data_IF_682615542166
#
_entry.id   IF_682615542166
#
_cell.length_a   1.000
_cell.length_b   1.000
_cell.length_c   1.000
_cell.angle_alpha   90.00
_cell.angle_beta   90.00
_cell.angle_gamma   90.00
#
_symmetry.space_group_name_H-M   'P 1'
#
loop_
_entity.id
_entity.type
_entity.pdbx_description
1 polymer ?
#
# COMPACT_ATOMS: atom_id res chain seq x y z
N UNK A 1 1.45 23.49 -3.89
CA UNK A 1 2.39 22.80 -2.45
C UNK A 1 3.30 21.88 -3.23
N UNK A 2 4.18 21.84 -3.89
CA UNK A 2 5.01 20.59 -4.39
C UNK A 2 5.96 20.91 -3.37
N UNK A 3 6.07 21.11 -2.58
CA UNK A 3 7.22 21.16 -1.69
C UNK A 3 7.53 20.10 -0.01
N UNK A 4 8.40 20.00 0.30
CA UNK A 4 8.95 18.92 1.24
C UNK A 4 7.95 18.01 1.88
N UNK A 5 7.21 18.83 2.81
CA UNK A 5 6.33 18.66 3.50
C UNK A 5 5.21 17.40 3.01
N UNK A 6 4.97 17.71 1.02
CA UNK A 6 4.08 17.30 1.05
C UNK A 6 4.48 15.78 0.49
N UNK A 7 5.62 15.88 0.06
CA UNK A 7 6.28 14.49 -0.24
C UNK A 7 6.89 13.83 1.09
N UNK A 8 7.45 14.21 2.47
CA UNK A 8 7.88 13.55 3.66
C UNK A 8 6.38 13.20 3.91
N UNK A 9 5.04 13.61 3.79
CA UNK A 9 3.94 13.24 4.78
C UNK A 9 3.37 12.28 3.47
N UNK A 10 3.15 12.10 2.25
CA UNK A 10 2.94 11.08 1.53
C UNK A 10 3.51 10.04 1.59
N UNK A 11 5.09 10.05 1.36
CA UNK A 11 6.21 9.42 1.94
C UNK A 11 5.98 8.44 2.74
N UNK A 12 5.39 9.28 3.82
CA UNK A 12 5.44 8.34 5.26
C UNK A 12 4.15 7.56 5.53
N UNK A 13 3.30 7.91 4.87
CA UNK A 13 1.94 7.35 4.33
C UNK A 13 2.28 5.65 4.29
N UNK A 14 3.30 5.81 2.35
CA UNK A 14 3.47 4.60 1.87
C UNK A 14 4.29 3.78 2.78
N UNK A 15 5.30 3.93 3.52
CA UNK A 15 6.55 3.74 4.06
C UNK A 15 5.63 2.69 5.53
N UNK A 16 4.52 3.44 6.03
CA UNK A 16 3.83 2.99 7.00
C UNK A 16 2.66 1.38 6.35
N UNK A 17 2.35 1.64 5.46
CA UNK A 17 1.88 0.87 4.91
C UNK A 17 2.64 -0.28 4.23
N UNK A 18 3.75 -0.18 3.57
CA UNK A 18 4.57 -1.03 2.96
C UNK A 18 5.17 -1.91 4.13
N UNK A 19 5.30 -1.27 4.78
CA UNK A 19 6.26 -2.08 5.93
C UNK A 19 5.62 -3.08 6.57
N UNK A 20 4.19 -2.32 7.29
CA UNK A 20 3.07 -3.61 7.67
C UNK A 20 2.76 -4.43 6.92
N UNK A 21 2.79 -4.61 5.17
CA UNK A 21 2.05 -5.14 4.07
C UNK A 21 3.36 -6.50 4.14
N UNK A 22 4.47 -5.90 4.31
CA UNK A 22 6.09 -6.18 3.97
C UNK A 22 5.78 -7.28 5.05
N UNK A 23 5.50 -6.94 6.84
CA UNK A 23 5.85 -8.14 7.76
C UNK A 23 4.35 -8.87 7.14
N UNK A 24 3.39 -8.61 7.18
CA UNK A 24 2.30 -9.34 7.21
C UNK A 24 1.90 -10.15 6.24
N UNK A 25 2.89 -10.06 4.94
CA UNK A 25 3.09 -10.84 3.84
C UNK A 25 3.97 -11.89 3.91
N UNK A 26 5.07 -11.65 4.62
CA UNK A 26 5.84 -12.72 5.49
C UNK A 26 5.85 -13.28 6.08
N UNK A 27 4.50 -12.79 7.20
CA UNK A 27 4.25 -13.43 8.87
C UNK A 27 2.91 -14.66 8.04
N UNK A 28 2.41 -14.28 7.10
CA UNK A 28 1.15 -15.47 6.43
C UNK A 28 1.79 -16.33 5.71
N UNK A 29 2.75 -16.10 4.66
CA UNK A 29 3.55 -16.97 4.50
C UNK A 29 4.40 -18.29 5.28
N UNK A 30 5.15 -17.63 6.14
CA UNK A 30 5.71 -18.07 7.53
C UNK A 30 4.89 -19.16 8.03
N UNK A 31 3.53 -18.61 8.71
CA UNK A 31 2.57 -19.77 9.19
C UNK A 31 1.72 -20.80 8.47
N UNK A 32 1.25 -20.16 7.03
CA UNK A 32 0.90 -21.03 6.05
C UNK A 32 1.41 -21.21 4.44
N UNK A 33 2.73 -21.89 4.88
CA UNK A 33 3.74 -21.34 3.53
C UNK A 33 2.57 -22.26 1.90
N UNK A 34 1.72 -23.62 2.48
CA UNK A 34 1.41 -24.22 1.50
C UNK A 34 -0.07 -23.70 0.97
N UNK A 35 -0.39 -22.98 1.79
CA UNK A 35 -1.79 -21.85 1.09
C UNK A 35 -1.88 -20.80 1.19
N UNK A 36 -0.83 -20.39 1.10
CA UNK A 36 -0.18 -18.76 0.89
C UNK A 36 -1.43 -18.19 -0.48
N UNK A 37 -1.66 -17.41 0.09
CA UNK A 37 -3.28 -16.33 -0.55
C UNK A 37 -2.34 -14.80 -0.59
N UNK A 38 -2.08 -13.95 -1.48
CA UNK A 38 -1.76 -12.61 -1.21
C UNK A 38 -2.71 -11.56 -1.09
N UNK A 39 -2.75 -10.40 -0.17
CA UNK A 39 -4.11 -10.06 0.28
C UNK A 39 -3.45 -8.68 -0.41
N UNK A 40 -5.04 -8.02 -0.96
CA UNK A 40 -5.40 -6.48 -1.14
C UNK A 40 -4.96 -5.73 -0.06
N UNK A 41 -5.02 -6.02 1.23
CA UNK A 41 -4.97 -5.34 2.79
C UNK A 41 -4.84 -6.41 3.54
N UNK A 42 -4.22 -6.08 4.88
CA UNK A 42 -4.72 -6.42 6.00
C UNK A 42 -4.68 -6.52 7.36
N UNK A 43 -5.37 -7.10 7.70
CA UNK A 43 -6.08 -6.67 9.22
C UNK A 43 -5.03 -6.79 10.55
N UNK A 44 -5.27 -5.76 11.37
CA UNK A 44 -4.28 -5.34 12.29
C UNK A 44 -5.07 -6.46 13.23
N UNK A 45 -6.35 -6.17 13.68
CA UNK A 45 -6.64 -7.20 14.84
C UNK A 45 -7.99 -7.22 14.48
N UNK A 46 -8.59 -8.29 15.92
CA UNK A 46 -10.31 -8.49 15.11
C UNK A 46 -11.16 -7.17 15.88
N UNK A 47 -10.40 -6.50 16.60
CA UNK A 47 -11.49 -5.02 17.33
C UNK A 47 -10.83 -3.96 16.29
N UNK A 48 -9.63 -3.57 15.79
CA UNK A 48 -9.93 -3.32 15.01
C UNK A 48 -8.91 -3.66 13.50
N UNK A 49 -9.73 -4.19 12.94
CA UNK A 49 -9.77 -5.10 11.44
C UNK A 49 -9.48 -3.85 10.53
N UNK A 50 -10.17 -2.99 9.93
CA UNK A 50 -10.27 -1.61 9.19
C UNK A 50 -8.99 -0.56 9.22
N UNK A 51 -8.22 -0.93 10.43
CA UNK A 51 -7.25 -0.02 10.23
C UNK A 51 -6.40 0.79 9.37
N UNK A 52 -5.87 -0.43 8.59
CA UNK A 52 -4.98 0.19 7.44
C UNK A 52 -5.37 1.41 5.96
N UNK A 53 -7.28 0.63 6.32
CA UNK A 53 -7.87 1.01 4.81
C UNK A 53 -8.65 2.59 5.19
N UNK A 54 -8.86 3.07 6.88
CA UNK A 54 -9.07 3.90 7.78
C UNK A 54 -8.42 4.39 7.61
N UNK A 55 -7.08 4.69 7.85
CA UNK A 55 -5.96 5.43 7.50
C UNK A 55 -5.46 5.99 6.05
N UNK A 56 -6.05 4.99 5.09
CA UNK A 56 -5.81 5.46 4.04
C UNK A 56 -7.07 5.86 3.18
N UNK A 57 -7.98 6.11 3.83
CA UNK A 57 -9.33 7.22 3.51
C UNK A 57 -8.87 8.41 4.28
N UNK A 58 -8.64 8.41 5.70
CA UNK A 58 -8.23 9.78 6.23
C UNK A 58 -7.14 10.20 5.59
N UNK A 59 -6.13 9.89 5.34
CA UNK A 59 -4.66 10.60 4.55
C UNK A 59 -5.33 11.08 3.45
N UNK A 60 -5.87 10.36 2.63
CA UNK A 60 -6.45 10.75 1.17
C UNK A 60 -7.03 11.89 1.25
N UNK A 61 -8.69 11.83 2.33
CA UNK A 61 -9.52 12.97 2.59
C UNK A 61 -8.46 14.20 2.83
N UNK A 62 -8.00 13.37 3.90
CA UNK A 62 -6.64 15.02 4.59
C UNK A 62 -6.28 15.84 3.18
N UNK A 63 -5.32 15.04 2.70
CA UNK A 63 -4.62 15.75 1.50
C UNK A 63 -5.56 16.24 0.68
N UNK A 64 -6.30 15.84 -0.11
CA UNK A 64 -7.22 16.56 -0.66
C UNK A 64 -8.00 17.61 -0.31
N UNK A 65 -8.02 17.79 1.11
CA UNK A 65 -8.39 18.46 1.65
C UNK A 65 -7.31 20.03 1.49
N UNK A 66 -6.44 19.97 1.85
CA UNK A 66 -5.09 20.69 2.07
C UNK A 66 -5.06 21.33 0.93
N UNK A 67 -5.04 20.59 -0.40
CA UNK A 67 -5.04 20.64 -1.84
C UNK A 67 -5.69 21.46 -2.03
N UNK A 68 -7.23 21.26 -2.24
CA UNK A 68 -8.27 21.94 -2.50
C UNK A 68 -9.10 23.37 -1.31
N UNK A 69 -9.15 22.59 -0.49
CA UNK A 69 -10.05 23.49 0.47
C UNK A 69 -9.43 25.15 1.48
N UNK A 70 -8.30 24.57 1.71
CA UNK A 70 -7.44 25.42 2.38
C UNK A 70 -7.17 27.01 1.68
N UNK A 71 -8.17 27.60 2.10
CA UNK A 71 -7.39 29.41 1.88
C UNK A 71 -7.75 29.53 -0.06
N UNK A 72 -7.96 29.06 -0.56
CA UNK A 72 -8.49 29.21 -2.32
C UNK A 72 -9.42 28.79 -2.86
N UNK A 73 -9.70 30.20 -3.65
CA UNK A 73 -11.06 30.23 -4.53
C UNK A 73 -10.33 29.43 -6.02
N UNK A 74 -10.45 27.79 -5.83
CA UNK A 74 -9.97 26.94 -7.02
C UNK A 74 -10.45 27.63 -8.61
N UNK A 75 -11.93 28.67 -8.28
CA UNK A 75 -12.24 28.65 -9.50
C UNK A 75 -12.49 30.24 -9.75
N UNK A 76 -12.54 30.20 -11.33
CA UNK A 76 -12.84 32.06 -11.21
C UNK A 76 -14.57 31.87 -11.43
N UNK A 77 -14.74 33.27 -11.84
CA UNK A 77 -16.45 33.38 -11.75
C UNK A 77 -17.05 32.68 -12.85
N UNK A 78 -16.61 32.18 -13.87
CA UNK A 78 -17.10 31.46 -15.07
C UNK A 78 -16.98 30.34 -14.70
N UNK A 79 -16.71 29.74 -13.57
CA UNK A 79 -16.70 28.36 -13.31
C UNK A 79 -14.96 27.27 -13.80
N UNK A 80 -13.93 28.66 -14.26
CA UNK A 80 -13.06 27.76 -14.71
C UNK A 80 -11.68 27.39 -13.90
N UNK A 81 -11.07 26.34 -13.92
CA UNK A 81 -10.19 26.16 -13.04
C UNK A 81 -9.05 27.34 -13.50
N UNK A 82 -8.58 27.69 -12.26
CA UNK A 82 -7.47 28.98 -11.96
C UNK A 82 -6.26 27.94 -12.54
N UNK A 83 -5.43 28.42 -13.33
CA UNK A 83 -4.34 27.43 -14.10
C UNK A 83 -3.21 27.67 -13.51
N UNK A 84 -3.20 27.97 -11.62
CA UNK A 84 -2.56 28.16 -10.94
C UNK A 84 -2.68 26.77 -10.07
N UNK A 85 -4.08 26.32 -9.69
CA UNK A 85 -4.72 25.27 -9.24
C UNK A 85 -4.56 23.81 -10.33
N UNK A 86 -4.13 23.75 -11.36
CA UNK A 86 -4.64 22.73 -12.05
C UNK A 86 -3.46 21.19 -11.56
N UNK A 87 -2.31 22.01 -10.78
CA UNK A 87 -2.09 20.69 -10.18
C UNK A 87 -2.11 20.31 -8.73
N UNK A 88 -2.87 21.07 -8.24
CA UNK A 88 -3.96 20.80 -7.07
C UNK A 88 -4.50 19.89 -7.22
N UNK A 89 -5.15 20.08 -8.63
CA UNK A 89 -6.89 19.08 -8.56
C UNK A 89 -6.35 17.41 -9.37
N UNK A 90 -4.66 17.64 -9.54
CA UNK A 90 -4.33 16.51 -10.31
C UNK A 90 -3.40 15.63 -9.38
N UNK A 91 -2.90 16.23 -8.14
CA UNK A 91 -2.48 15.61 -6.78
C UNK A 91 -3.69 15.14 -6.32
N UNK A 92 -4.84 15.62 -6.25
CA UNK A 92 -6.31 15.75 -5.52
C UNK A 92 -6.68 14.52 -5.84
N UNK A 93 -6.67 14.43 -7.60
CA UNK A 93 -7.25 13.15 -8.17
C UNK A 93 -6.84 11.92 -7.92
N UNK A 94 -5.37 11.45 -8.04
CA UNK A 94 -4.18 10.55 -7.26
C UNK A 94 -4.75 9.96 -6.22
N UNK A 95 -4.71 10.93 -5.29
CA UNK A 95 -5.11 10.45 -3.39
C UNK A 95 -6.54 10.11 -3.62
N UNK A 96 -7.61 10.92 -4.58
CA UNK A 96 -9.10 10.11 -4.83
C UNK A 96 -8.75 8.87 -5.33
N UNK A 97 -7.89 8.45 -6.11
CA UNK A 97 -8.16 6.76 -6.56
C UNK A 97 -7.30 5.70 -5.07
N UNK A 98 -6.68 6.29 -4.71
CA UNK A 98 -6.44 4.98 -3.18
C UNK A 98 -7.77 5.68 -1.91
N UNK A 99 -8.33 6.93 -2.43
CA UNK A 99 -9.59 6.62 -1.03
C UNK A 99 -10.62 5.74 -1.92
N UNK A 100 -10.80 5.70 -3.26
CA UNK A 100 -12.24 4.51 -4.04
C UNK A 100 -11.58 3.26 -3.44
N UNK A 101 -10.65 3.21 -3.38
CA UNK A 101 -9.63 1.31 -3.35
C UNK A 101 -9.99 1.11 -1.92
N UNK A 102 -9.71 2.36 -0.69
CA UNK A 102 -9.99 1.67 0.63
C UNK A 102 -11.56 1.60 0.91
N UNK A 103 -12.49 2.39 0.40
CA UNK A 103 -13.22 2.71 0.90
C UNK A 103 -14.61 1.24 -0.14
N UNK A 104 -14.31 0.68 -1.02
CA UNK A 104 -14.78 -0.66 -2.17
C UNK A 104 -14.29 -1.76 -1.05
N UNK A 105 -12.50 -1.25 -0.36
CA UNK A 105 -12.27 -2.78 -0.11
C UNK A 105 -13.40 -3.05 1.42
N UNK A 106 -13.71 -2.17 2.22
CA UNK A 106 -14.24 -2.05 3.25
C UNK A 106 -15.99 -2.95 2.61
N UNK A 107 -15.96 -2.09 1.66
CA UNK A 107 -17.50 -2.76 0.95
C UNK A 107 -17.84 -4.48 0.51
N UNK A 108 -16.50 -4.22 -0.03
CA UNK A 108 -16.53 -5.40 -0.39
C UNK A 108 -15.85 -6.70 0.54
N UNK A 109 -15.38 -6.56 1.98
CA UNK A 109 -15.59 -7.35 2.90
C UNK A 109 -16.07 -7.30 3.60
N UNK A 110 -17.18 -6.72 3.27
CA UNK A 110 -18.84 -6.75 4.28
C UNK A 110 -19.66 -7.71 3.21
N UNK A 111 -19.75 -7.46 1.95
CA UNK A 111 -20.29 -8.66 0.64
C UNK A 111 -19.90 -9.33 0.60
N UNK A 112 -18.78 -9.48 0.78
CA UNK A 112 -18.19 -10.87 0.13
C UNK A 112 -18.32 -11.49 -0.90
N UNK A 113 -18.35 -10.51 -2.17
CA UNK A 113 -18.58 -11.16 -3.22
C UNK A 113 -17.69 -11.92 -4.05
N UNK A 114 -17.70 -13.67 -5.09
CA UNK A 114 -16.75 -14.10 -5.32
C UNK A 114 -15.12 -13.88 -5.49
N UNK A 115 -15.77 -12.47 -6.06
CA UNK A 115 -14.41 -11.75 -7.09
C UNK A 115 -13.69 -10.89 -6.44
N UNK A 116 -14.07 -10.98 -5.24
CA UNK A 116 -13.61 -9.35 -4.02
C UNK A 116 -12.29 -9.55 -3.81
N UNK A 117 -11.05 -10.67 -4.00
CA UNK A 117 -9.85 -10.23 -4.18
C UNK A 117 -9.24 -9.63 -5.56
N UNK A 118 -9.76 -10.09 -6.61
CA UNK A 118 -9.18 -9.61 -7.66
C UNK A 118 -10.02 -8.19 -8.14
N UNK A 119 -11.38 -7.71 -7.68
CA UNK A 119 -11.82 -6.70 -7.92
C UNK A 119 -11.07 -5.67 -7.00
N UNK A 120 -10.45 -6.13 -6.20
CA UNK A 120 -9.90 -5.15 -5.00
C UNK A 120 -7.94 -5.00 -5.53
N UNK A 121 -7.80 -5.91 -6.26
CA UNK A 121 -6.44 -5.98 -7.04
C UNK A 121 -6.82 -4.88 -8.06
N UNK A 122 -7.85 -5.39 -8.65
CA UNK A 122 -8.17 -4.33 -9.78
C UNK A 122 -7.46 -2.76 -9.57
N UNK A 123 -9.03 -2.54 -8.35
CA UNK A 123 -9.00 -1.35 -7.86
C UNK A 123 -7.64 -0.44 -7.65
N UNK A 124 -6.66 -1.29 -6.68
CA UNK A 124 -5.65 -0.81 -6.48
C UNK A 124 -4.98 -0.62 -7.41
N UNK A 125 -5.13 -1.77 -8.54
CA UNK A 125 -3.95 -1.07 -9.81
C UNK A 125 -4.38 -0.02 -10.55
N UNK A 126 -5.54 0.68 -10.62
CA UNK A 126 -6.19 1.69 -11.08
C UNK A 126 -5.53 2.78 -10.53
N UNK A 127 -5.36 2.53 -8.76
CA UNK A 127 -4.51 3.56 -8.84
C UNK A 127 -3.50 3.98 -8.78
N UNK A 128 -2.38 2.56 -8.58
CA UNK A 128 -1.09 2.52 -8.54
C UNK A 128 -1.03 3.21 -10.40
N UNK A 129 -2.12 2.94 -11.58
CA UNK A 129 -1.39 3.75 -12.94
C UNK A 129 -2.40 5.11 -12.98
N UNK A 130 -3.03 5.75 -11.93
CA UNK A 130 -3.64 6.95 -12.14
C UNK A 130 -2.40 7.65 -11.59
N UNK A 131 -1.69 6.61 -10.25
CA UNK A 131 -0.54 7.63 -9.09
C UNK A 131 0.53 7.75 -11.04
N UNK A 132 1.17 6.38 -11.56
CA UNK A 132 1.82 6.34 -12.15
C UNK A 132 1.86 7.72 -13.32
N UNK A 133 0.60 7.69 -14.10
CA UNK A 133 0.12 9.01 -14.88
C UNK A 133 0.41 10.22 -14.74
N UNK A 134 0.17 10.18 -13.83
CA UNK A 134 0.19 11.59 -12.74
C UNK A 134 1.82 11.91 -12.69
N UNK A 135 2.09 11.14 -12.09
CA UNK A 135 4.16 11.16 -11.85
C UNK A 135 5.01 11.16 -13.17
N UNK A 136 4.24 10.52 -14.23
CA UNK A 136 4.87 10.87 -15.60
C UNK A 136 4.44 12.41 -16.35
N UNK A 137 3.39 12.54 -16.52
CA UNK A 137 3.12 13.97 -16.55
C UNK A 137 3.49 15.04 -15.98
N UNK A 138 3.59 14.79 -14.97
CA UNK A 138 4.10 15.79 -13.59
C UNK A 138 5.74 16.02 -13.68
N UNK A 139 6.14 15.23 -13.97
CA UNK A 139 7.88 14.58 -14.18
C UNK A 139 8.45 15.25 -15.62
N UNK A 140 7.68 15.11 -16.29
CA UNK A 140 7.63 16.50 -17.75
C UNK A 140 7.83 17.35 -17.55
N UNK A 141 6.78 18.39 -16.40
CA UNK A 141 7.03 19.42 -15.74
C UNK A 141 8.34 20.01 -14.98
N UNK A 142 9.05 18.66 -14.60
CA UNK A 142 10.29 19.13 -13.90
C UNK A 142 11.75 18.65 -14.25
N UNK A 143 12.50 19.54 -14.94
CA UNK A 143 14.07 19.33 -15.88
C UNK A 143 14.58 19.22 -14.73
N UNK A 144 15.70 18.68 -14.93
CA UNK A 144 17.00 18.46 -13.67
C UNK A 144 16.91 17.56 -12.97
N UNK A 145 17.02 18.22 -11.76
CA UNK A 145 17.89 17.12 -10.86
C UNK A 145 16.44 16.63 -10.53
N UNK A 146 15.12 17.25 -10.20
CA UNK A 146 13.91 17.04 -9.09
C UNK A 146 13.49 16.25 -9.97
N UNK A 147 13.11 16.27 -11.74
CA UNK A 147 13.16 15.16 -13.14
C UNK A 147 13.67 13.88 -12.58
N UNK A 148 14.89 13.96 -12.05
CA UNK A 148 15.42 12.41 -11.69
C UNK A 148 15.22 11.83 -10.40
N UNK A 149 15.11 12.57 -10.01
CA UNK A 149 14.18 11.88 -8.84
C UNK A 149 13.07 11.51 -8.83
N UNK A 150 11.96 11.77 -9.51
CA UNK A 150 10.79 11.79 -10.32
C UNK A 150 10.83 10.51 -11.18
N UNK A 151 11.57 10.37 -11.91
CA UNK A 151 11.72 9.41 -13.43
C UNK A 151 12.01 8.24 -12.29
N UNK A 152 12.78 8.34 -11.19
CA UNK A 152 13.26 6.84 -10.45
C UNK A 152 11.97 6.75 -9.50
N UNK A 153 10.87 7.21 -9.16
CA UNK A 153 10.26 7.32 -8.42
C UNK A 153 8.64 6.60 -9.31
N UNK A 154 9.04 6.71 -10.47
CA UNK A 154 8.15 6.34 -11.96
C UNK A 154 8.30 4.57 -11.86
N UNK A 155 9.81 4.49 -11.77
CA UNK A 155 10.17 3.04 -12.25
C UNK A 155 10.02 2.12 -10.73
N UNK A 156 9.90 2.71 -9.49
CA UNK A 156 9.00 1.75 -8.52
C UNK A 156 7.98 1.47 -8.54
N UNK A 157 7.33 2.76 -8.75
CA UNK A 157 5.64 2.90 -8.90
C UNK A 157 5.11 1.67 -10.05
N UNK A 158 5.63 1.94 -10.60
CA UNK A 158 5.22 0.68 -12.35
C UNK A 158 5.72 -0.48 -11.48
N UNK A 159 6.76 -1.14 -10.64
CA UNK A 159 7.14 -2.14 -10.09
C UNK A 159 5.65 -2.61 -9.16
N UNK A 160 5.03 -1.73 -8.42
CA UNK A 160 3.77 -1.75 -7.77
C UNK A 160 2.98 -2.11 -8.65
N UNK A 161 2.70 -1.36 -9.83
CA UNK A 161 1.58 -1.47 -11.17
C UNK A 161 1.75 -2.94 -11.04
N UNK A 162 2.33 -3.28 -11.43
CA UNK A 162 2.67 -4.70 -12.64
C UNK A 162 2.65 -5.74 -11.48
N UNK A 163 3.25 -5.68 -10.23
CA UNK A 163 2.86 -6.83 -9.39
C UNK A 163 1.71 -7.13 -8.69
N UNK A 164 0.83 -5.80 -8.21
CA UNK A 164 -0.69 -5.72 -8.18
C UNK A 164 -1.54 -6.22 -9.32
N UNK A 165 -1.28 -6.08 -10.63
CA UNK A 165 -2.08 -6.63 -11.78
C UNK A 165 -1.38 -7.93 -11.46
N UNK A 166 -0.31 -8.74 -11.88
CA UNK A 166 -0.15 -9.75 -11.38
C UNK A 166 -0.48 -11.17 -10.27
N UNK A 167 -0.86 -9.87 -9.65
CA UNK A 167 -1.63 -10.56 -8.09
C UNK A 167 -3.14 -11.18 -8.50
N UNK A 168 -3.97 -10.71 -9.74
CA UNK A 168 -5.04 -11.01 -9.74
C UNK A 168 -5.01 -12.31 -10.65
N UNK A 169 -3.94 -12.50 -11.60
CA UNK A 169 -3.87 -13.88 -12.17
C UNK A 169 -3.19 -15.13 -11.14
N UNK A 170 -1.74 -14.46 -10.68
CA UNK A 170 -0.90 -15.51 -9.70
C UNK A 170 -1.61 -15.26 -8.01
N UNK A 171 -2.79 -15.17 -7.40
CA UNK A 171 -3.05 -14.75 -6.24
C UNK A 171 -1.76 -15.78 -5.14
N UNK A 172 -1.21 -17.00 -5.25
CA UNK A 172 -0.90 -18.01 -4.63
C UNK A 172 0.62 -17.65 -4.32
N UNK A 173 0.91 -16.51 -5.48
CA UNK A 173 2.99 -16.34 -5.76
C UNK A 173 3.21 -15.60 -4.53
N UNK A 174 3.73 -16.20 -3.04
CA UNK A 174 4.71 -15.64 -2.30
C UNK A 174 5.42 -14.11 -2.64
N UNK A 175 6.60 -14.66 -3.94
CA UNK A 175 7.29 -13.98 -4.55
C UNK A 175 6.38 -12.15 -4.55
N UNK A 176 5.02 -12.79 -5.87
CA UNK A 176 5.00 -11.83 -6.26
C UNK A 176 4.31 -10.21 -4.69
N UNK A 177 3.62 -11.22 -3.82
CA UNK A 177 2.93 -10.26 -2.80
C UNK A 177 4.14 -9.64 -2.20
N UNK A 178 5.16 -10.33 -1.90
CA UNK A 178 6.72 -9.63 -1.19
C UNK A 178 7.43 -8.47 -1.91
N UNK A 179 7.20 -8.80 -3.21
CA UNK A 179 7.85 -7.82 -4.44
C UNK A 179 6.81 -6.80 -3.82
N UNK A 180 5.50 -7.10 -4.30
CA UNK A 180 4.48 -5.66 -4.14
C UNK A 180 5.24 -4.57 -2.73
N UNK A 181 4.61 -5.42 -1.72
CA UNK A 181 4.91 -5.16 -0.69
C UNK A 181 6.37 -4.08 -0.25
N UNK A 182 7.34 -4.97 -0.82
CA UNK A 182 9.28 -4.21 -1.20
C UNK A 182 8.78 -2.43 -1.90
N UNK A 183 7.88 -3.26 -3.26
CA UNK A 183 8.28 -1.76 -4.12
C UNK A 183 7.22 -1.13 -3.29
N UNK A 184 5.77 -0.89 -2.45
CA UNK A 184 5.20 0.10 -1.74
C UNK A 184 6.42 1.04 -0.42
N UNK A 185 6.71 -0.18 -0.08
CA UNK A 185 7.55 0.67 0.86
C UNK A 185 8.76 0.82 0.61
N UNK A 186 9.26 0.91 -0.42
CA UNK A 186 10.42 1.77 -1.08
C UNK A 186 9.37 3.14 -1.81
N UNK A 187 8.51 3.04 -2.34
CA UNK A 187 7.98 4.44 -3.02
C UNK A 187 7.68 5.13 -1.56
N UNK A 188 7.88 4.84 -0.71
CA UNK A 188 7.50 5.91 0.77
C UNK A 188 8.76 6.20 1.36
N UNK A 189 9.69 5.36 1.31
CA UNK A 189 11.16 5.69 1.80
C UNK A 189 11.76 6.86 0.39
N UNK A 190 11.60 6.52 -0.83
CA UNK A 190 12.09 7.58 -1.51
C UNK A 190 11.24 8.88 -2.02
N UNK A 191 10.28 8.24 -1.61
CA UNK A 191 9.23 9.72 -1.84
C UNK A 191 9.99 10.69 -0.40
N UNK A 192 10.10 9.73 0.41
CA UNK A 192 10.87 10.82 1.71
C UNK A 192 11.76 11.52 1.72
N UNK A 193 13.24 10.03 0.90
CA UNK A 193 14.03 11.38 0.45
C UNK A 193 14.45 12.19 -0.90
N UNK A 194 13.39 12.37 -1.86
CA UNK A 194 12.97 13.52 -2.22
C UNK A 194 12.37 14.50 -1.90
N UNK A 195 11.60 14.66 -0.59
CA UNK A 195 11.27 15.40 0.15
C UNK A 195 12.23 16.50 1.06
N UNK A 196 13.04 15.63 1.21
CA UNK A 196 14.60 15.95 2.25
C UNK A 196 15.73 16.31 1.34
N UNK A 197 16.34 15.49 0.24
CA UNK A 197 17.04 15.84 -0.68
C UNK A 197 17.09 17.26 -1.58
N UNK A 198 15.94 17.22 -2.11
CA UNK A 198 15.62 18.23 -3.06
C UNK A 198 15.65 19.63 -2.79
N UNK A 199 14.62 19.86 -1.39
CA UNK A 199 14.55 21.10 -1.32
C UNK A 199 15.14 21.71 0.37
N UNK A 200 16.40 20.90 0.45
CA UNK A 200 16.83 21.41 1.70
C UNK A 200 18.56 21.86 1.10
N UNK A 201 18.34 22.91 1.46
CA UNK A 201 19.84 23.90 0.77
C UNK A 201 21.06 23.12 1.32
N UNK A 202 21.75 22.63 2.12
CA UNK A 202 22.90 22.00 2.63
C UNK A 202 22.90 20.47 2.17
N UNK A 203 21.96 19.97 1.70
CA UNK A 203 21.71 18.71 0.91
C UNK A 203 21.91 18.79 -0.98
N UNK A 204 21.97 19.69 -1.30
CA UNK A 204 21.86 19.96 -2.31
C UNK A 204 23.57 19.61 -3.28
N UNK A 205 23.52 19.09 -4.55
CA UNK A 205 24.95 18.85 -5.23
C UNK A 205 25.31 20.34 -5.16
N UNK A 206 26.86 19.83 -5.01
CA UNK A 206 27.67 21.35 -5.14
C UNK A 206 27.43 21.36 -6.81
N UNK A 207 27.27 23.38 -6.78
CA UNK A 207 27.28 23.65 -8.28
C UNK A 207 25.78 23.80 -8.62
N UNK A 208 24.53 23.61 -7.72
CA UNK A 208 23.69 23.63 -7.98
C UNK A 208 22.80 24.12 -6.97
N UNK A 209 21.59 25.23 -7.05
CA UNK A 209 20.95 26.07 -6.15
C UNK A 209 19.85 26.16 -6.26
N UNK A 210 18.97 26.51 -5.25
CA UNK A 210 18.04 26.78 -5.03
C UNK A 210 16.91 28.02 -5.57
N UNK A 211 15.97 28.11 -6.53
CA UNK A 211 15.93 29.27 -7.31
C UNK A 211 13.74 29.41 -6.65
N UNK A 212 13.73 30.31 -6.42
CA UNK A 212 12.31 30.20 -6.45
C UNK A 212 11.36 30.69 -7.72
N UNK A 213 10.77 30.48 -8.39
CA UNK A 213 10.07 30.17 -9.61
C UNK A 213 8.54 30.16 -9.41
N UNK A 214 8.10 31.42 -9.94
CA UNK A 214 6.41 31.08 -9.85
C UNK A 214 5.94 30.91 -8.31
N UNK A 215 6.21 30.55 -7.09
CA UNK A 215 6.15 30.47 -5.77
C UNK A 215 6.54 28.65 -5.67
N UNK A 216 7.30 28.56 -6.16
CA UNK A 216 7.70 27.12 -6.32
C UNK A 216 9.45 27.06 -6.53
N UNK A 217 10.13 26.21 -5.52
CA UNK A 217 11.24 26.08 -5.15
C UNK A 217 11.91 25.37 -6.31
N UNK A 218 12.76 25.67 -6.91
CA UNK A 218 13.27 24.63 -8.35
C UNK A 218 14.85 24.69 -8.34
N UNK A 219 15.27 23.38 -8.47
CA UNK A 219 16.55 22.98 -8.04
C UNK A 219 17.51 23.18 -9.80
N UNK A 220 18.30 24.43 -9.61
CA UNK A 220 18.97 24.86 -11.01
C UNK A 220 20.28 24.71 -10.47
N UNK A 221 21.35 23.97 -12.14
CA UNK A 221 22.62 23.66 -12.06
C UNK A 221 23.43 24.91 -12.84
N UNK A 222 24.37 25.17 -12.43
CA UNK A 222 25.04 26.47 -13.25
C UNK A 222 25.66 26.09 -14.70
N UNK A 223 26.00 24.75 -15.05
CA UNK A 223 26.23 24.45 -16.15
C UNK A 223 25.79 22.62 -16.56
N UNK A 224 25.58 22.37 -17.88
CA UNK A 224 25.33 20.60 -18.11
C UNK A 224 25.90 19.53 -17.30
N UNK A 225 27.53 20.20 -17.60
CA UNK A 225 28.29 19.04 -16.47
C UNK A 225 28.22 18.85 -15.22
N UNK A 226 27.66 19.99 -14.23
CA UNK A 226 27.36 20.14 -12.75
C UNK A 226 25.83 19.32 -12.79
N UNK A 227 25.28 19.56 -13.52
CA UNK A 227 23.56 18.76 -13.76
C UNK A 227 23.99 16.97 -14.04
N UNK A 228 24.56 16.70 -14.97
CA UNK A 228 24.92 15.54 -15.04
C UNK A 228 25.57 14.66 -13.97
N UNK A 229 26.12 15.37 -13.42
CA UNK A 229 27.45 15.04 -11.97
C UNK A 229 25.94 14.76 -10.77
N UNK A 230 25.28 15.94 -10.70
CA UNK A 230 24.15 15.98 -9.70
C UNK A 230 22.82 14.32 -10.18
N UNK A 231 22.84 14.47 -11.35
CA UNK A 231 21.69 13.15 -12.03
C UNK A 231 22.56 12.05 -11.64
N UNK A 232 23.72 11.86 -11.79
CA UNK A 232 24.80 10.65 -11.24
C UNK A 232 24.48 10.34 -9.72
N UNK A 233 24.73 11.50 -9.24
CA UNK A 233 24.69 11.21 -7.48
C UNK A 233 23.60 10.74 -7.26
N UNK A 234 22.14 11.25 -7.38
CA UNK A 234 20.80 10.59 -7.68
C UNK A 234 20.79 9.34 -7.94
N UNK A 235 21.54 8.72 -9.10
CA UNK A 235 21.10 7.08 -9.54
C UNK A 235 22.30 6.86 -8.44
N UNK A 236 23.19 6.92 -8.06
CA UNK A 236 24.11 6.41 -6.94
C UNK A 236 23.23 6.31 -5.67
N UNK A 237 22.63 7.72 -5.12
CA UNK A 237 22.02 7.21 -4.06
C UNK A 237 20.90 6.50 -3.90
N UNK A 238 19.89 6.58 -5.75
CA UNK A 238 18.73 5.14 -5.54
C UNK A 238 19.29 4.12 -5.70
N UNK A 239 20.84 3.57 -5.84
CA UNK A 239 21.11 2.44 -5.70
C UNK A 239 22.02 1.68 -4.69
N UNK A 240 21.88 2.89 -3.57
CA UNK A 240 22.27 2.19 -1.85
C UNK A 240 21.14 1.99 -1.41
N UNK A 241 20.04 2.51 -1.82
CA UNK A 241 18.96 2.74 -1.13
C UNK A 241 18.07 1.14 -1.48
N UNK A 242 18.14 0.60 -2.79
CA UNK A 242 18.05 -0.76 -3.19
C UNK A 242 18.45 -1.83 -2.21
N UNK A 243 19.68 -1.39 -2.44
CA UNK A 243 20.78 -2.38 -1.92
C UNK A 243 20.30 -2.85 0.03
N UNK A 244 20.19 -1.46 0.46
CA UNK A 244 19.55 -1.05 1.82
C UNK A 244 18.77 -1.70 2.01
N UNK A 245 17.49 -1.61 1.42
CA UNK A 245 15.81 -2.10 1.43
C UNK A 245 15.76 -3.70 1.04
N UNK A 246 16.85 -3.59 -0.06
CA UNK A 246 16.70 -5.58 -0.26
C UNK A 246 17.23 -6.19 0.78
N UNK A 247 18.84 -5.71 1.62
CA UNK A 247 19.19 -6.38 2.79
C UNK A 247 18.37 -6.12 4.01
N UNK A 248 17.62 -5.47 4.03
CA UNK A 248 16.66 -5.08 5.17
C UNK A 248 15.28 -5.93 5.13
N UNK A 249 14.71 -6.37 4.14
CA UNK A 249 13.76 -6.98 3.53
C UNK A 249 13.65 -8.52 3.80
N UNK A 250 15.01 -8.45 3.02
CA UNK A 250 15.63 -10.18 3.28
C UNK A 250 15.89 -10.71 4.86
N UNK A 251 16.92 -9.58 5.11
CA UNK A 251 16.53 -9.86 6.51
C UNK A 251 16.06 -10.24 7.72
N UNK A 252 14.88 -9.39 7.52
CA UNK A 252 13.83 -9.70 7.96
C UNK A 252 12.34 -10.49 8.21
N UNK A 253 12.90 -11.55 6.65
CA UNK A 253 12.08 -12.35 6.15
C UNK A 253 12.47 -13.73 7.18
N UNK A 254 13.83 -14.02 6.96
CA UNK A 254 14.48 -14.46 7.77
C UNK A 254 14.46 -14.74 9.08
N UNK A 255 14.21 -13.43 10.23
CA UNK A 255 13.89 -12.82 11.38
C UNK A 255 12.43 -13.72 11.73
N UNK A 256 11.18 -13.07 10.70
CA UNK A 256 9.87 -13.19 10.83
C UNK A 256 9.81 -15.01 10.69
N UNK A 257 10.47 -15.91 9.59
CA UNK A 257 10.41 -17.65 9.38
C UNK A 257 10.89 -17.57 10.68
N UNK A 258 11.39 -17.45 11.41
CA UNK A 258 12.42 -17.77 13.13
C UNK A 258 11.12 -17.33 14.03
N UNK A 259 10.82 -16.43 13.79
CA UNK A 259 9.47 -15.83 15.24
C UNK A 259 8.17 -16.51 14.58
N UNK A 260 7.91 -16.43 13.56
CA UNK A 260 6.08 -17.64 13.27
C UNK A 260 6.70 -18.71 12.65
N UNK A 261 6.91 -20.09 13.16
CA UNK A 261 7.19 -21.24 12.66
C UNK A 261 5.54 -21.45 12.26
N UNK A 262 5.98 -22.63 11.03
CA UNK A 262 4.09 -23.14 10.71
C UNK A 262 3.68 -23.54 11.57
N UNK A 263 2.19 -22.78 11.08
CA UNK A 263 0.94 -23.41 12.57
C UNK A 263 0.63 -24.97 11.56
N UNK A 264 1.63 -25.85 13.54
CA UNK A 264 0.95 -27.40 13.01
C UNK A 264 -0.68 -27.29 13.13
N UNK A 265 -0.84 -27.80 11.42
CA UNK A 265 -2.48 -28.29 11.81
C UNK A 265 -2.46 -29.46 12.66
N UNK A 266 -2.98 -29.29 13.67
CA UNK A 266 -3.54 -30.81 14.72
C UNK A 266 -4.63 -31.49 13.55
N UNK A 267 -4.28 -32.10 12.87
CA UNK A 267 -5.60 -33.03 12.29
C UNK A 267 -5.88 -33.44 13.55
N UNK A 268 -7.57 -33.22 13.71
CA UNK A 268 -8.15 -34.29 14.18
C UNK A 268 -8.48 -35.15 13.40
N UNK A 269 -8.45 -36.54 13.86
CA UNK A 269 -8.85 -37.96 12.91
C UNK A 269 -10.30 -37.60 12.61
N UNK A 270 -10.81 -37.90 11.53
CA UNK A 270 -12.37 -38.24 11.33
C UNK A 270 -13.07 -39.23 12.37
N UNK A 271 -11.91 -39.73 12.80
CA UNK A 271 -12.69 -41.12 13.77
C UNK A 271 -13.41 -40.62 14.96
N UNK A 272 -13.18 -38.97 15.44
CA UNK A 272 -12.78 -38.59 16.58
C UNK A 272 -14.78 -38.05 16.44
N UNK A 273 -15.05 -37.34 14.95
CA UNK A 273 -16.01 -36.71 14.36
C UNK A 273 -17.06 -37.73 14.50
N UNK A 274 -16.60 -39.01 13.48
CA UNK A 274 -17.36 -40.47 14.00
C UNK A 274 -18.40 -40.96 14.79
N UNK A 275 -17.00 -40.52 15.84
CA UNK A 275 -17.16 -41.66 17.22
C UNK A 275 -18.47 -40.73 18.59
N UNK A 276 -17.96 -39.14 18.33
CA UNK A 276 -18.73 -37.99 18.90
C UNK A 276 -20.45 -38.27 17.92
N UNK A 277 -20.45 -37.94 16.53
CA UNK A 277 -21.87 -38.67 16.53
C UNK A 277 -22.06 -39.69 16.65
N UNK A 278 -21.81 -41.09 16.75
CA UNK A 278 -22.37 -41.67 16.97
C UNK A 278 -22.77 -42.07 18.77
N UNK A 279 -22.05 -41.13 19.26
CA UNK A 279 -22.44 -41.02 20.88
C UNK A 279 -23.33 -40.03 21.23
N UNK A 280 -23.74 -39.16 20.32
CA UNK A 280 -24.73 -38.14 20.27
C UNK A 280 -25.77 -38.95 19.49
N UNK A 281 -25.96 -39.92 19.41
CA UNK A 281 -26.90 -40.24 18.30
C UNK A 281 -27.58 -41.63 19.24
N UNK A 282 -26.77 -42.09 20.08
CA UNK A 282 -27.04 -43.35 21.15
C UNK A 282 -27.60 -42.53 22.46
N UNK A 283 -27.01 -41.26 22.77
CA UNK A 283 -27.70 -40.51 23.52
C UNK A 283 -29.00 -40.05 23.71
N UNK A 284 -29.24 -39.54 22.15
CA UNK A 284 -30.50 -39.41 21.46
C UNK A 284 -31.82 -39.83 22.38
N UNK A 285 -31.23 -41.44 20.65
CA UNK A 285 -32.29 -42.97 21.35
C UNK A 285 -32.54 -42.93 22.78
N UNK A 286 -31.57 -42.73 23.60
CA UNK A 286 -32.15 -43.16 25.03
C UNK A 286 -32.81 -42.11 25.90
N UNK A 287 -32.55 -40.65 25.70
CA UNK A 287 -33.83 -39.47 25.57
C UNK A 287 -35.11 -39.85 24.75
N UNK A 288 -35.18 -40.10 24.31
CA UNK A 288 -36.33 -40.42 23.19
C UNK A 288 -37.39 -41.82 24.09
N UNK A 289 -36.66 -43.10 24.31
CA UNK A 289 -37.16 -44.05 25.00
C UNK A 289 -37.74 -43.75 26.52
N UNK A 290 -37.02 -43.22 27.08
CA UNK A 290 -37.33 -42.23 28.36
C UNK A 290 -38.40 -41.02 28.50
N UNK A 291 -38.21 -40.48 27.19
CA UNK A 291 -39.86 -39.83 26.96
C UNK A 291 -40.95 -41.21 27.03
N UNK A 292 -40.89 -41.66 26.30
CA UNK A 292 -42.16 -42.39 25.82
C UNK A 292 -42.54 -43.52 27.05
N UNK A 293 -41.78 -44.00 27.77
CA UNK A 293 -42.35 -44.36 29.13
C UNK A 293 -42.58 -44.00 30.22
N UNK A 294 -42.69 -41.66 30.21
CA UNK A 294 -42.62 -41.13 30.95
C UNK A 294 -44.65 -41.07 30.68
N UNK A 295 -45.13 -41.48 29.68
CA UNK A 295 -45.94 -41.05 28.62
C UNK A 295 -47.08 -42.13 28.51
N UNK A 296 -46.68 -42.92 29.12
CA UNK A 296 -47.81 -44.58 29.34
C UNK A 296 -47.82 -44.93 30.64
N UNK A 297 -48.24 -43.87 31.77
CA UNK A 297 -48.67 -43.98 33.01
C UNK A 297 -49.70 -43.48 32.67
N UNK A 298 -50.43 -44.73 33.36
CA UNK A 298 -52.50 -44.17 33.36
C UNK A 298 -52.62 -43.20 35.03
N UNK A 299 -53.29 -42.05 34.62
CA UNK A 299 -54.38 -41.65 35.69
C UNK A 299 -55.86 -42.16 35.34
#
# INVERSE_FOLDING_TARGET
MGATQGHVSVGFAFFVIGLWHLFSCIKLHAQHPKSYITMPWFPLSKTIRYLELILIMGFSAGFVSMEILIGREPLDPDGTIRAKYLRHFEHSTMSMSFFVYAFFAILFDKIAPRAQHGLMHLLQAIAFGQQLLILHLHSTDHMGVEGQYHWLLQIVTFVSLFTTILAIGYPNNFLNGFTRAFSILFQGVWLIVTGIMVWTPDLIPKGCFLKSEAGHDVVLCHDDRTLERAKALVNLQFGWYVIGLTMFSTSLYLVLIKLYPEEKVEYQPLTKYEREEERYNVEAQKKSKICQSRNSLPF
#
